data_IF_882169483742
#
_entry.id   IF_882169483742
#
_cell.length_a   1.000
_cell.length_b   1.000
_cell.length_c   1.000
_cell.angle_alpha   90.00
_cell.angle_beta   90.00
_cell.angle_gamma   90.00
#
_symmetry.space_group_name_H-M   'P 1'
#
loop_
_entity.id
_entity.type
_entity.pdbx_description
1 polymer ?
#
# COMPACT_ATOMS: atom_id res chain seq x y z
N UNK A 1 -6.53 28.14 16.01
CA UNK A 1 -6.79 26.87 15.05
C UNK A 1 -6.32 27.05 13.47
N UNK A 2 -4.56 26.63 12.94
CA UNK A 2 -4.53 27.19 11.80
C UNK A 2 -5.38 26.60 10.47
N UNK A 3 -6.20 26.90 9.50
CA UNK A 3 -6.33 26.34 8.62
C UNK A 3 -5.66 25.77 7.53
N UNK A 4 -4.82 24.47 7.74
CA UNK A 4 -4.20 24.14 6.76
C UNK A 4 -4.79 24.74 5.20
N UNK A 5 -3.58 25.74 4.86
CA UNK A 5 -4.05 25.65 2.91
C UNK A 5 -4.77 24.69 2.47
N UNK A 6 -5.91 24.46 1.40
CA UNK A 6 -6.07 23.11 0.64
C UNK A 6 -5.04 23.03 -0.19
N UNK A 7 -4.07 23.77 -0.62
CA UNK A 7 -2.55 23.35 -1.61
C UNK A 7 -1.86 22.51 -0.30
N UNK A 8 -1.58 22.53 0.71
CA UNK A 8 -0.50 21.94 2.04
C UNK A 8 -1.59 20.34 2.07
N UNK A 9 -2.50 20.55 2.21
CA UNK A 9 -3.25 19.16 2.43
C UNK A 9 -3.54 18.06 0.78
N UNK A 10 -3.18 19.03 0.14
CA UNK A 10 -3.18 18.22 -1.33
C UNK A 10 -1.60 17.31 -1.53
N UNK A 11 -0.76 18.94 -1.09
CA UNK A 11 1.13 18.10 -0.95
C UNK A 11 1.19 16.80 0.10
N UNK A 12 0.26 16.65 1.06
CA UNK A 12 0.30 15.51 1.98
C UNK A 12 -0.25 14.34 1.69
N UNK A 13 -1.49 14.58 1.06
CA UNK A 13 -2.48 13.25 0.21
C UNK A 13 -1.46 13.05 -0.77
N UNK A 14 -0.28 13.47 -1.66
CA UNK A 14 0.26 13.39 -2.66
C UNK A 14 1.88 12.46 -2.13
N UNK A 15 2.07 12.73 -1.08
CA UNK A 15 3.22 12.34 -0.59
C UNK A 15 2.38 10.70 0.57
N UNK A 16 1.49 11.11 1.01
CA UNK A 16 0.92 9.61 1.63
C UNK A 16 0.60 8.82 0.25
N UNK A 17 0.43 9.00 -0.66
CA UNK A 17 0.35 8.29 -1.59
C UNK A 17 1.30 7.49 -1.95
N UNK A 18 2.69 8.36 -2.51
CA UNK A 18 4.07 8.04 -2.43
C UNK A 18 4.21 6.86 -1.52
N UNK A 19 4.00 6.94 -0.34
CA UNK A 19 4.31 6.21 1.03
C UNK A 19 3.57 5.01 0.55
N UNK A 20 2.23 5.03 0.00
CA UNK A 20 1.18 4.07 -0.03
C UNK A 20 1.84 2.64 -1.03
N UNK A 21 1.98 3.65 -1.96
CA UNK A 21 3.27 3.13 -3.09
C UNK A 21 4.13 2.08 -2.63
N UNK A 22 5.06 2.91 -2.01
CA UNK A 22 6.72 2.24 -1.44
C UNK A 22 6.16 0.76 -0.57
N UNK A 23 4.92 0.84 0.46
CA UNK A 23 4.27 -0.15 1.06
C UNK A 23 4.03 -1.12 0.34
N UNK A 24 2.94 -0.60 -0.89
CA UNK A 24 2.59 -1.82 -1.84
C UNK A 24 3.65 -2.34 -2.57
N UNK A 25 4.62 -2.29 -2.59
CA UNK A 25 6.15 -2.82 -3.72
C UNK A 25 6.42 -3.81 -2.17
N UNK A 26 6.40 -3.44 -0.82
CA UNK A 26 7.37 -4.17 0.00
C UNK A 26 6.25 -4.95 0.08
N UNK A 27 5.00 -5.48 0.57
CA UNK A 27 4.51 -6.56 0.76
C UNK A 27 4.18 -7.42 -0.23
N UNK A 28 4.02 -6.60 -1.56
CA UNK A 28 4.32 -7.63 -2.59
C UNK A 28 5.66 -8.38 -3.11
N UNK A 29 6.75 -7.40 -2.27
CA UNK A 29 7.87 -8.48 -2.27
C UNK A 29 8.28 -9.54 -1.41
N UNK A 30 7.67 -9.07 -0.41
CA UNK A 30 7.87 -9.87 0.36
C UNK A 30 6.59 -11.07 -0.03
N UNK A 31 5.48 -11.16 -0.26
CA UNK A 31 4.81 -12.23 -0.80
C UNK A 31 5.16 -13.07 -2.20
N UNK A 32 5.89 -12.41 -3.10
CA UNK A 32 6.67 -13.07 -3.79
C UNK A 32 7.89 -13.99 -3.56
N UNK A 33 8.36 -13.56 -2.08
CA UNK A 33 9.37 -14.49 -1.49
C UNK A 33 9.04 -15.66 -0.82
N UNK A 34 7.84 -15.49 -0.24
CA UNK A 34 7.45 -16.32 0.64
C UNK A 34 7.00 -17.60 -0.02
N UNK A 35 6.47 -17.48 -1.58
CA UNK A 35 5.87 -17.77 -2.44
C UNK A 35 6.79 -19.08 -2.64
N UNK A 36 8.17 -18.62 -3.25
CA UNK A 36 9.64 -19.12 -3.27
C UNK A 36 9.84 -20.19 -2.62
N UNK A 37 9.70 -19.50 -0.75
CA UNK A 37 10.24 -20.40 0.24
C UNK A 37 9.05 -21.99 0.38
N UNK A 38 7.67 -21.77 -0.04
CA UNK A 38 6.17 -21.98 0.09
C UNK A 38 6.36 -23.51 -0.84
N UNK A 39 7.63 -23.27 -2.52
CA UNK A 39 7.37 -24.41 -2.88
C UNK A 39 8.84 -25.45 -2.48
N UNK A 40 9.45 -25.15 -1.83
CA UNK A 40 11.05 -26.04 -1.00
C UNK A 40 10.06 -26.35 0.23
N UNK A 41 9.64 -25.86 1.01
CA UNK A 41 8.99 -26.13 2.42
C UNK A 41 6.82 -25.84 2.29
N UNK A 42 6.70 -27.24 1.75
CA UNK A 42 5.25 -27.29 2.09
C UNK A 42 4.07 -26.89 3.32
N UNK A 43 4.14 -26.07 3.34
CA UNK A 43 3.81 -25.07 4.75
C UNK A 43 2.64 -24.35 4.35
N UNK A 44 1.66 -24.63 5.03
CA UNK A 44 0.42 -23.91 4.57
C UNK A 44 0.29 -22.41 5.45
N UNK A 45 0.75 -22.45 6.44
CA UNK A 45 1.28 -20.81 7.37
C UNK A 45 2.44 -20.24 6.29
N UNK A 46 3.35 -20.40 5.43
CA UNK A 46 3.61 -19.73 4.42
C UNK A 46 2.73 -18.90 3.23
N UNK A 47 2.08 -19.80 2.84
CA UNK A 47 0.60 -19.63 1.93
C UNK A 47 -0.17 -18.48 2.49
N UNK A 48 -0.86 -18.72 4.25
CA UNK A 48 -1.05 -17.56 4.70
C UNK A 48 -0.79 -16.68 4.96
N UNK A 49 0.43 -16.29 4.95
CA UNK A 49 1.25 -15.40 5.37
C UNK A 49 1.57 -15.21 3.65
N UNK A 50 1.31 -15.18 2.51
CA UNK A 50 1.66 -14.76 1.15
C UNK A 50 0.39 -14.13 1.10
N UNK A 51 -0.27 -14.75 1.15
CA UNK A 51 -1.77 -13.80 0.90
C UNK A 51 -2.14 -13.19 2.05
N UNK A 52 -1.96 -12.62 2.99
CA UNK A 52 -2.19 -12.13 4.07
C UNK A 52 -1.19 -10.43 3.12
N UNK A 53 0.50 -10.86 3.33
CA UNK A 53 0.76 -9.81 2.48
C UNK A 53 0.19 -9.37 1.08
N UNK A 54 0.09 -10.12 0.23
CA UNK A 54 -0.58 -9.58 -1.14
C UNK A 54 -2.01 -8.98 -0.93
N UNK A 55 -2.69 -9.39 0.05
CA UNK A 55 -4.31 -8.42 0.21
C UNK A 55 -3.51 -7.12 0.54
N UNK A 56 -2.55 -6.69 1.69
CA UNK A 56 -2.01 -6.01 2.31
C UNK A 56 -1.60 -4.72 1.09
N UNK A 57 -0.25 -5.79 0.25
CA UNK A 57 -0.25 -4.55 -1.25
C UNK A 57 -1.38 -4.35 -1.77
N UNK A 58 -2.60 -4.72 -2.22
CA UNK A 58 -3.65 -4.57 -2.57
C UNK A 58 -4.44 -3.13 -2.03
N UNK A 59 -4.30 -3.49 -0.54
CA UNK A 59 -4.97 -2.37 0.34
C UNK A 59 -4.12 -1.11 0.25
N UNK A 60 -3.00 -1.12 0.16
CA UNK A 60 -2.34 0.33 0.31
C UNK A 60 -2.27 0.87 -1.32
N UNK A 61 -2.78 0.02 -2.32
CA UNK A 61 -3.22 0.87 -3.65
C UNK A 61 -4.00 0.65 -3.66
N UNK A 62 -5.48 0.72 -2.99
CA UNK A 62 -6.78 1.55 -3.07
C UNK A 62 -6.32 2.65 -2.28
N UNK A 63 -5.81 3.00 -1.29
CA UNK A 63 -5.58 3.71 -0.18
C UNK A 63 -4.70 4.82 -1.21
N UNK A 64 -3.95 4.61 -1.83
CA UNK A 64 -3.21 5.40 -2.86
C UNK A 64 -4.38 6.01 -3.55
N UNK A 65 -4.73 5.03 -4.34
CA UNK A 65 -5.79 5.61 -5.72
C UNK A 65 -6.98 6.37 -4.89
N UNK A 66 -7.40 6.62 -3.10
CA UNK A 66 -8.23 7.08 -2.80
C UNK A 66 -7.92 8.58 -2.20
N UNK A 67 -6.71 8.76 -1.70
CA UNK A 67 -5.45 9.54 -1.65
C UNK A 67 -5.43 11.07 -2.43
N UNK A 68 -4.94 10.12 -3.58
CA UNK A 68 -5.21 10.48 -5.46
C UNK A 68 -6.27 11.30 -5.70
N UNK A 69 -7.47 10.97 -5.36
CA UNK A 69 -8.64 11.26 -5.76
C UNK A 69 -9.65 12.65 -4.97
N UNK A 70 -8.78 12.26 -3.80
CA UNK A 70 -9.35 13.40 -2.77
C UNK A 70 -8.06 14.96 -3.05
N UNK A 71 -7.24 14.47 -3.36
CA UNK A 71 -6.06 15.42 -3.43
C UNK A 71 -6.77 16.35 -5.10
N UNK A 72 -7.23 15.36 -6.24
CA UNK A 72 -7.94 16.33 -7.40
C UNK A 72 -8.86 16.42 -7.12
N UNK A 73 -9.86 16.08 -5.94
CA UNK A 73 -11.18 16.51 -6.00
C UNK A 73 -10.98 17.65 -4.92
N UNK A 74 -10.53 18.39 -4.05
CA UNK A 74 -10.51 19.25 -3.64
C UNK A 74 -10.09 20.47 -4.77
N UNK A 75 -11.16 20.75 -5.30
CA UNK A 75 -11.42 21.90 -6.15
C UNK A 75 -12.19 22.80 -5.61
#
# INVERSE_FOLDING_TARGET
>A
MSILSLKDMRLDLEQSAAYFESLSQIFDGHATYLKAQSTECGNEDLKLLESHAGNLAKSMTYIKSAALRIAKGAR
#
